data_IF_292152417135
#
_entry.id   IF_292152417135
#
_cell.length_a   1.000
_cell.length_b   1.000
_cell.length_c   1.000
_cell.angle_alpha   90.00
_cell.angle_beta   90.00
_cell.angle_gamma   90.00
#
_symmetry.space_group_name_H-M   'P 1'
#
loop_
_entity.id
_entity.type
_entity.pdbx_description
1 polymer ?
#
# COMPACT_ATOMS: atom_id res chain seq x y z
N UNK A 1 28.03 80.33 -34.53
CA UNK A 1 28.16 78.85 -34.13
C UNK A 1 27.56 79.07 -33.10
N UNK A 2 25.75 78.18 -33.71
CA UNK A 2 24.90 78.07 -32.67
C UNK A 2 24.88 76.19 -32.72
N UNK A 3 25.22 75.44 -31.83
CA UNK A 3 25.26 73.87 -31.45
C UNK A 3 23.66 73.74 -31.23
N UNK A 4 22.91 72.75 -31.97
CA UNK A 4 21.61 72.49 -31.72
C UNK A 4 22.43 70.92 -31.00
N UNK A 5 21.10 71.10 -29.52
CA UNK A 5 20.97 69.68 -28.78
C UNK A 5 20.02 68.69 -29.25
N UNK A 6 20.22 67.85 -29.99
CA UNK A 6 18.93 66.92 -29.87
C UNK A 6 19.22 65.89 -29.11
N UNK A 7 18.01 65.98 -27.98
CA UNK A 7 17.41 65.04 -26.89
C UNK A 7 16.78 63.83 -27.82
N UNK A 8 17.42 62.94 -27.56
CA UNK A 8 17.11 61.54 -28.05
C UNK A 8 16.35 60.67 -26.91
N UNK A 9 15.18 60.96 -26.90
CA UNK A 9 14.33 59.99 -25.97
C UNK A 9 14.19 58.73 -25.96
N UNK A 10 15.14 58.23 -25.20
CA UNK A 10 15.13 56.73 -25.44
C UNK A 10 13.82 55.74 -24.32
N UNK A 11 12.81 55.13 -24.94
CA UNK A 11 12.04 54.82 -24.53
C UNK A 11 12.30 53.58 -23.47
N UNK A 12 12.67 53.22 -22.52
CA UNK A 12 13.02 51.87 -21.89
C UNK A 12 11.96 51.31 -21.55
N UNK A 13 11.51 50.09 -22.57
CA UNK A 13 10.66 49.14 -22.46
C UNK A 13 10.63 48.40 -21.38
N UNK A 14 10.16 48.71 -19.79
CA UNK A 14 10.98 47.69 -19.00
C UNK A 14 9.74 45.75 -19.45
N UNK A 15 10.28 45.10 -20.17
CA UNK A 15 9.98 43.78 -20.22
C UNK A 15 9.88 43.27 -18.69
N UNK A 16 8.60 43.31 -18.09
CA UNK A 16 8.08 42.61 -16.58
C UNK A 16 7.97 40.99 -17.45
N UNK A 17 9.21 40.29 -17.19
CA UNK A 17 8.86 38.57 -17.17
C UNK A 17 8.80 38.17 -16.25
N UNK A 18 6.91 38.04 -15.49
CA UNK A 18 6.42 37.32 -15.08
C UNK A 18 6.78 35.77 -15.42
N UNK A 19 7.82 35.25 -14.14
CA UNK A 19 8.33 34.10 -14.07
C UNK A 19 6.82 33.48 -13.13
N UNK A 20 6.32 33.51 -14.28
CA UNK A 20 5.37 32.26 -13.72
C UNK A 20 6.12 30.59 -13.02
N UNK A 21 6.18 30.48 -11.82
CA UNK A 21 6.41 28.99 -12.07
C UNK A 21 5.16 28.15 -12.22
N UNK A 22 6.44 27.55 -13.37
CA UNK A 22 5.98 26.58 -14.26
C UNK A 22 5.56 25.35 -13.34
N UNK A 23 4.82 25.49 -12.39
CA UNK A 23 3.96 24.11 -11.97
C UNK A 23 4.12 23.19 -13.09
N UNK A 24 5.17 22.38 -13.12
CA UNK A 24 4.70 20.93 -13.77
C UNK A 24 3.34 20.35 -13.11
N UNK A 25 2.86 20.70 -13.66
CA UNK A 25 1.03 19.86 -13.07
C UNK A 25 1.45 18.24 -14.04
N UNK A 26 2.08 17.42 -13.35
CA UNK A 26 2.00 15.77 -13.81
C UNK A 26 0.46 15.78 -14.85
N UNK A 27 -0.04 15.44 -16.08
CA UNK A 27 -1.34 15.28 -16.33
C UNK A 27 -1.90 14.57 -15.12
N UNK A 28 -2.86 14.96 -14.83
CA UNK A 28 -3.77 14.50 -14.07
C UNK A 28 -4.00 12.97 -14.21
N UNK A 29 -3.21 12.19 -13.40
CA UNK A 29 -3.94 10.70 -12.91
C UNK A 29 -4.89 10.52 -12.38
N UNK A 30 -5.88 10.33 -13.08
CA UNK A 30 -7.07 10.04 -12.47
C UNK A 30 -6.60 9.06 -10.93
N UNK A 31 -7.65 8.78 -10.45
CA UNK A 31 -7.53 7.55 -8.91
C UNK A 31 -7.20 6.42 -9.32
N UNK A 32 -6.98 6.08 -11.11
CA UNK A 32 -6.33 4.97 -11.20
C UNK A 32 -5.05 5.00 -11.81
N UNK A 33 -4.46 6.16 -11.89
CA UNK A 33 -3.11 6.12 -12.80
C UNK A 33 -2.41 6.15 -11.64
N UNK A 34 -2.07 5.06 -10.73
CA UNK A 34 -1.16 4.34 -10.35
C UNK A 34 0.00 4.12 -11.76
N UNK A 35 1.29 4.83 -11.15
CA UNK A 35 2.19 4.80 -12.47
C UNK A 35 3.28 3.30 -13.21
N UNK A 36 2.23 3.00 -13.87
CA UNK A 36 2.29 1.91 -14.70
C UNK A 36 3.83 1.56 -15.18
N UNK A 37 4.59 0.98 -14.54
CA UNK A 37 6.36 0.15 -14.99
C UNK A 37 6.42 -0.88 -15.37
N UNK A 38 5.87 -1.63 -15.97
CA UNK A 38 5.38 -2.93 -15.89
C UNK A 38 6.30 -3.15 -17.28
N UNK A 39 6.33 -2.36 -18.31
CA UNK A 39 6.93 -2.54 -19.78
C UNK A 39 8.97 -2.19 -19.26
N UNK A 40 9.30 -1.80 -18.09
CA UNK A 40 10.42 -1.43 -17.57
C UNK A 40 11.01 -2.82 -17.01
N UNK A 41 10.96 -3.76 -17.03
CA UNK A 41 11.20 -5.05 -16.49
C UNK A 41 11.32 -6.01 -17.80
N UNK A 42 13.09 -6.91 -17.15
CA UNK A 42 13.22 -7.63 -18.38
C UNK A 42 14.06 -8.46 -17.41
N UNK A 43 14.05 -10.06 -18.27
CA UNK A 43 14.63 -11.14 -17.50
C UNK A 43 15.95 -11.09 -17.91
N UNK A 44 16.95 -11.29 -16.76
CA UNK A 44 18.45 -10.74 -17.43
C UNK A 44 18.82 -11.05 -16.11
N UNK A 45 18.95 -12.12 -15.06
CA UNK A 45 19.74 -12.44 -14.44
C UNK A 45 20.49 -13.77 -14.64
N UNK A 46 19.68 -14.71 -15.48
CA UNK A 46 19.81 -16.41 -15.98
C UNK A 46 19.69 -16.09 -17.82
N UNK A 47 20.49 -16.91 -18.26
CA UNK A 47 20.71 -17.09 -19.57
C UNK A 47 19.17 -18.21 -20.27
N UNK A 48 18.45 -18.86 -18.99
CA UNK A 48 17.41 -19.50 -18.82
C UNK A 48 16.08 -19.02 -18.48
N UNK A 49 16.48 -17.71 -18.21
CA UNK A 49 14.91 -17.19 -18.21
C UNK A 49 14.85 -16.40 -19.51
N UNK A 50 13.15 -16.38 -19.75
CA UNK A 50 12.77 -16.12 -20.73
C UNK A 50 11.46 -14.98 -20.39
N UNK A 51 11.45 -14.14 -21.65
CA UNK A 51 10.56 -13.05 -20.84
C UNK A 51 9.03 -12.85 -22.57
N UNK A 52 8.14 -13.07 -22.25
CA UNK A 52 6.94 -13.13 -23.31
C UNK A 52 6.45 -11.59 -22.98
N UNK A 53 6.46 -10.33 -23.90
CA UNK A 53 5.35 -9.48 -24.03
C UNK A 53 4.22 -9.65 -25.04
N UNK A 54 3.31 -8.67 -23.83
CA UNK A 54 1.75 -9.11 -24.53
C UNK A 54 1.77 -8.28 -25.24
N UNK A 55 0.22 -7.69 -26.21
CA UNK A 55 -0.09 -6.57 -26.64
C UNK A 55 -0.94 -5.29 -25.75
N UNK A 56 -1.06 -6.32 -24.44
CA UNK A 56 -2.13 -5.39 -23.53
C UNK A 56 -1.38 -4.95 -22.63
N UNK A 57 -0.22 -4.78 -22.66
CA UNK A 57 1.29 -4.41 -21.40
C UNK A 57 1.68 -5.45 -20.52
N UNK A 58 0.93 -7.18 -20.19
CA UNK A 58 1.16 -7.69 -19.68
C UNK A 58 2.46 -8.52 -19.93
N UNK A 59 3.05 -9.36 -19.02
CA UNK A 59 4.41 -10.29 -19.28
C UNK A 59 4.41 -11.23 -18.59
N UNK A 60 4.39 -12.25 -19.67
CA UNK A 60 4.91 -14.03 -19.10
C UNK A 60 6.24 -14.12 -18.78
N UNK A 61 6.59 -14.32 -17.77
CA UNK A 61 7.78 -14.40 -16.81
C UNK A 61 8.20 -15.71 -16.74
N UNK A 62 8.99 -16.25 -17.20
CA UNK A 62 9.57 -18.19 -16.85
C UNK A 62 10.91 -18.04 -16.00
N UNK A 63 10.17 -17.90 -15.29
CA UNK A 63 11.78 -18.04 -14.01
C UNK A 63 12.09 -19.12 -14.12
N UNK A 64 13.53 -19.22 -13.40
CA UNK A 64 14.61 -20.12 -13.14
C UNK A 64 14.31 -19.73 -11.40
N UNK A 65 14.68 -20.67 -10.54
CA UNK A 65 15.18 -20.47 -8.67
C UNK A 65 16.09 -19.44 -8.51
N UNK A 66 15.08 -18.56 -8.28
CA UNK A 66 15.94 -17.34 -7.72
C UNK A 66 16.71 -16.88 -8.85
N UNK A 67 16.24 -16.96 -10.70
CA UNK A 67 16.24 -16.20 -11.59
C UNK A 67 15.49 -14.57 -11.13
N UNK A 68 15.82 -13.76 -12.01
CA UNK A 68 15.70 -12.05 -11.51
C UNK A 68 14.51 -11.13 -12.74
N UNK A 69 13.70 -11.53 -12.09
CA UNK A 69 12.54 -10.52 -13.51
C UNK A 69 13.14 -9.20 -12.71
N UNK A 70 14.04 -7.81 -13.82
CA UNK A 70 14.72 -7.10 -13.30
C UNK A 70 14.16 -5.70 -13.86
N UNK A 71 13.86 -4.77 -12.86
CA UNK A 71 13.86 -3.05 -13.34
C UNK A 71 15.22 -2.46 -12.83
N UNK A 72 15.61 -2.12 -13.92
CA UNK A 72 17.17 -1.07 -13.81
C UNK A 72 16.69 0.42 -13.67
N UNK A 73 17.09 1.24 -12.82
CA UNK A 73 16.83 2.71 -13.01
C UNK A 73 17.31 3.43 -14.43
N UNK A 74 18.93 3.03 -14.14
CA UNK A 74 19.51 4.16 -15.76
C UNK A 74 19.23 3.04 -16.73
N UNK A 75 19.25 1.89 -17.18
CA UNK A 75 19.16 1.14 -18.02
C UNK A 75 17.82 0.89 -18.71
N UNK A 76 16.18 0.80 -18.07
CA UNK A 76 15.47 0.93 -18.18
C UNK A 76 14.71 2.16 -17.90
N UNK A 77 15.28 3.21 -18.13
CA UNK A 77 14.44 4.77 -17.42
C UNK A 77 13.40 4.63 -16.46
N UNK A 78 13.64 4.37 -15.48
CA UNK A 78 12.91 3.87 -14.11
C UNK A 78 13.74 5.39 -13.47
N UNK A 79 12.57 6.07 -12.31
CA UNK A 79 12.75 7.18 -11.85
C UNK A 79 13.53 6.85 -10.77
N UNK A 80 14.79 7.56 -10.72
CA UNK A 80 16.12 7.54 -9.24
C UNK A 80 15.40 7.46 -8.28
N UNK A 81 14.65 8.49 -7.64
CA UNK A 81 13.78 9.31 -6.50
C UNK A 81 12.21 8.85 -6.59
N UNK A 82 12.30 7.73 -5.80
CA UNK A 82 10.86 7.28 -5.60
C UNK A 82 10.45 8.03 -4.38
N UNK A 83 10.54 9.02 -3.80
CA UNK A 83 10.09 9.63 -2.33
C UNK A 83 8.93 9.86 -2.62
N UNK A 84 8.39 10.21 -3.48
CA UNK A 84 6.86 10.30 -4.12
C UNK A 84 5.64 9.09 -4.08
N UNK A 85 6.26 8.33 -3.99
CA UNK A 85 5.59 6.71 -3.56
C UNK A 85 5.50 6.12 -2.80
N UNK A 86 4.68 5.35 -2.06
CA UNK A 86 4.67 4.65 -0.97
C UNK A 86 4.86 3.11 -1.18
N UNK A 87 4.84 2.62 -2.12
CA UNK A 87 4.96 1.36 -2.59
C UNK A 87 5.05 1.27 -4.48
N UNK A 88 5.95 -0.51 -4.55
CA UNK A 88 5.83 -0.79 -5.71
C UNK A 88 5.14 -1.99 -5.59
N UNK A 89 4.07 -2.71 -6.58
CA UNK A 89 3.47 -3.58 -6.41
C UNK A 89 3.53 -4.52 -7.88
N UNK A 90 3.24 -5.22 -7.35
CA UNK A 90 3.74 -6.28 -8.83
C UNK A 90 2.22 -7.37 -8.56
N UNK A 91 1.12 -7.19 -10.07
CA UNK A 91 0.10 -8.34 -9.62
C UNK A 91 0.28 -8.83 -10.97
N UNK A 92 -0.53 -10.39 -10.27
CA UNK A 92 -0.18 -11.41 -11.36
C UNK A 92 -1.51 -11.54 -11.78
N UNK A 93 -1.67 -12.03 -13.19
CA UNK A 93 -2.99 -12.19 -14.07
C UNK A 93 -3.69 -13.86 -12.99
N UNK A 94 -2.80 -14.55 -12.29
CA UNK A 94 -3.32 -16.11 -11.54
C UNK A 94 -2.71 -16.08 -10.35
N UNK A 95 -3.19 -16.89 -9.47
CA UNK A 95 -2.55 -16.73 -8.18
C UNK A 95 -1.08 -17.74 -8.19
N UNK A 96 -0.17 -17.08 -7.82
CA UNK A 96 1.34 -17.31 -7.76
C UNK A 96 1.05 -19.18 -7.08
N UNK A 97 1.86 -20.03 -7.96
CA UNK A 97 2.18 -21.45 -7.49
C UNK A 97 3.34 -21.77 -6.67
N UNK A 98 4.11 -20.61 -6.35
CA UNK A 98 5.41 -20.73 -5.52
C UNK A 98 5.37 -19.59 -4.76
N UNK A 99 6.21 -19.60 -3.83
CA UNK A 99 6.58 -18.05 -3.13
C UNK A 99 7.63 -17.27 -4.10
N UNK A 100 7.31 -15.94 -3.62
CA UNK A 100 7.75 -14.54 -4.92
C UNK A 100 8.69 -13.60 -3.79
N UNK A 101 9.29 -13.07 -4.10
CA UNK A 101 9.93 -11.71 -3.27
C UNK A 101 10.31 -11.01 -4.24
N UNK A 102 10.37 -9.81 -3.44
CA UNK A 102 11.12 -8.22 -4.07
C UNK A 102 11.85 -7.93 -3.50
N UNK A 103 12.95 -7.34 -4.38
CA UNK A 103 14.66 -6.39 -3.44
C UNK A 103 14.07 -5.79 -4.27
N UNK A 104 14.50 -4.60 -3.59
CA UNK A 104 14.77 -3.07 -3.69
C UNK A 104 16.37 -2.27 -3.49
N UNK A 105 16.78 -2.50 -4.23
CA UNK A 105 18.04 -1.90 -4.13
C UNK A 105 19.39 -3.10 -3.84
N UNK A 106 18.88 -4.17 -4.31
CA UNK A 106 19.22 -5.74 -3.59
C UNK A 106 19.20 -6.32 -2.42
N UNK A 107 18.12 -5.43 -1.53
CA UNK A 107 17.56 -6.07 -0.34
C UNK A 107 16.50 -6.66 -0.45
N UNK A 108 16.22 -7.64 0.06
CA UNK A 108 14.55 -8.37 -0.01
C UNK A 108 14.04 -7.31 1.15
N UNK A 109 12.71 -7.26 0.44
CA UNK A 109 12.08 -5.65 0.92
C UNK A 109 10.16 -6.53 0.83
N UNK A 110 9.70 -7.75 0.18
CA UNK A 110 8.75 -8.01 0.01
C UNK A 110 8.85 -9.49 0.05
N UNK A 111 8.35 -10.62 0.39
CA UNK A 111 8.08 -11.92 0.35
C UNK A 111 6.67 -12.62 0.50
N UNK A 112 5.99 -12.81 -0.98
CA UNK A 112 4.64 -13.38 -1.21
C UNK A 112 4.77 -14.89 -0.97
N UNK A 113 3.59 -15.53 -0.62
CA UNK A 113 3.06 -16.49 -0.49
C UNK A 113 2.60 -17.10 -1.32
N UNK A 114 2.63 -18.83 -1.80
CA UNK A 114 2.02 -18.93 -2.71
C UNK A 114 0.58 -19.01 -2.48
N UNK A 115 -0.23 -18.96 -3.90
CA UNK A 115 -1.56 -18.48 -3.93
C UNK A 115 -1.76 -16.95 -3.88
N UNK A 116 -0.82 -16.39 -4.15
CA UNK A 116 -1.53 -14.23 -3.80
C UNK A 116 -1.38 -13.77 -5.60
N UNK A 117 -2.25 -13.42 -5.83
CA UNK A 117 -2.43 -12.28 -7.27
C UNK A 117 -1.51 -11.49 -7.06
N UNK A 118 -1.50 -10.54 -6.33
CA UNK A 118 -0.79 -9.24 -5.76
C UNK A 118 0.40 -9.68 -4.78
N UNK A 119 1.65 -8.84 -4.82
CA UNK A 119 2.45 -8.66 -4.01
C UNK A 119 3.00 -6.72 -3.97
N UNK A 120 2.63 -6.51 -2.91
CA UNK A 120 3.25 -4.79 -2.80
C UNK A 120 4.48 -4.76 -1.75
N UNK A 121 5.28 -4.32 -2.08
CA UNK A 121 6.31 -3.75 -1.57
C UNK A 121 6.35 -2.06 -1.36
N UNK A 122 6.03 -2.37 0.13
CA UNK A 122 6.03 -0.78 0.86
C UNK A 122 7.20 -0.16 1.12
N UNK A 123 7.77 0.87 0.85
CA UNK A 123 8.75 1.46 0.90
C UNK A 123 8.77 2.05 2.69
N UNK A 124 7.94 1.98 3.67
CA UNK A 124 8.10 2.52 5.22
C UNK A 124 9.61 1.91 5.55
N UNK A 125 10.58 2.74 6.11
CA UNK A 125 11.63 2.81 6.71
C UNK A 125 12.67 2.40 5.75
N UNK A 126 12.55 2.59 4.47
CA UNK A 126 13.63 2.35 3.38
C UNK A 126 14.04 4.27 2.47
N UNK A 127 15.19 4.35 2.36
CA UNK A 127 15.39 5.32 1.59
C UNK A 127 15.45 4.82 0.06
N UNK A 128 14.36 5.54 -0.45
CA UNK A 128 14.09 5.58 -1.54
C UNK A 128 14.22 6.60 -2.67
N UNK A 129 15.37 7.40 -2.37
CA UNK A 129 15.63 8.73 -3.20
C UNK A 129 16.60 8.11 -3.86
N UNK A 130 17.44 6.92 -3.93
CA UNK A 130 18.42 6.59 -4.55
C UNK A 130 18.26 4.78 -5.50
N UNK A 131 16.88 4.87 -5.79
CA UNK A 131 16.75 3.59 -6.27
C UNK A 131 17.80 3.29 -7.26
N UNK A 132 18.66 1.91 -7.95
CA UNK A 132 19.32 1.54 -8.95
C UNK A 132 18.50 0.38 -9.41
N UNK A 133 17.67 -0.78 -8.89
CA UNK A 133 16.85 -1.83 -8.88
C UNK A 133 16.17 -1.78 -8.74
N UNK A 134 15.07 -2.80 -8.91
CA UNK A 134 13.77 -3.51 -8.28
C UNK A 134 13.86 -5.11 -8.93
N UNK A 135 13.25 -5.78 -8.22
CA UNK A 135 13.68 -7.53 -8.88
C UNK A 135 12.76 -8.31 -7.95
N UNK A 136 11.97 -9.01 -9.00
CA UNK A 136 10.73 -10.28 -8.87
C UNK A 136 11.59 -11.25 -8.77
N UNK A 137 11.62 -12.05 -7.74
CA UNK A 137 12.51 -13.89 -8.21
C UNK A 137 11.32 -14.64 -7.27
N UNK A 138 11.67 -15.81 -7.73
CA UNK A 138 11.02 -16.91 -7.45
C UNK A 138 11.63 -17.94 -7.04
N UNK A 139 10.91 -18.87 -5.73
CA UNK A 139 11.66 -19.41 -5.04
C UNK A 139 11.57 -21.35 -5.59
N UNK A 140 11.05 -20.93 -6.85
CA UNK A 140 11.75 -22.36 -7.50
C UNK A 140 11.23 -22.29 -9.18
N UNK A 141 11.71 -22.86 -10.17
CA UNK A 141 11.17 -22.34 -11.65
C UNK A 141 9.64 -22.30 -11.58
N UNK A 142 9.53 -21.21 -12.37
CA UNK A 142 7.92 -21.16 -12.52
C UNK A 142 7.47 -20.49 -13.67
N UNK A 143 6.03 -20.43 -14.16
CA UNK A 143 5.53 -19.28 -15.05
C UNK A 143 4.47 -18.73 -14.63
N UNK A 144 4.85 -17.18 -14.50
CA UNK A 144 4.08 -16.13 -14.40
C UNK A 144 3.48 -15.22 -15.02
N UNK A 145 2.31 -14.78 -15.11
CA UNK A 145 1.91 -13.59 -15.62
C UNK A 145 1.48 -12.70 -14.96
N UNK A 146 2.53 -11.84 -14.74
CA UNK A 146 2.67 -10.21 -14.06
C UNK A 146 1.47 -9.36 -15.25
N UNK A 147 0.40 -8.85 -14.46
CA UNK A 147 -0.56 -8.68 -15.16
C UNK A 147 0.02 -6.72 -15.52
N UNK A 148 0.69 -6.11 -14.33
CA UNK A 148 0.90 -4.95 -14.23
C UNK A 148 2.14 -4.75 -12.50
N UNK A 149 2.75 -3.98 -13.06
CA UNK A 149 3.81 -2.99 -12.40
C UNK A 149 3.66 -1.95 -11.44
N UNK A 150 2.86 -1.47 -11.08
CA UNK A 150 2.64 -0.03 -10.09
C UNK A 150 3.44 0.31 -8.79
N UNK A 151 3.66 1.86 -9.36
CA UNK A 151 4.26 2.76 -8.68
C UNK A 151 2.91 3.31 -7.85
N UNK A 152 2.67 3.03 -6.42
CA UNK A 152 1.28 4.21 -5.80
C UNK A 152 2.21 4.95 -5.06
N UNK A 153 1.33 6.59 -5.64
CA UNK A 153 1.68 7.59 -4.77
C UNK A 153 1.75 7.62 -3.50
N UNK A 154 2.53 8.09 -3.13
CA UNK A 154 2.77 8.54 -1.57
C UNK A 154 1.42 9.21 -1.29
N UNK A 155 0.94 8.94 0.07
CA UNK A 155 -0.64 9.19 0.65
C UNK A 155 0.05 10.31 1.72
N UNK A 156 -0.42 11.47 1.56
CA UNK A 156 0.42 12.85 1.73
C UNK A 156 -0.42 13.33 3.54
N UNK A 157 -1.58 12.73 3.64
CA UNK A 157 -2.09 12.76 5.06
C UNK A 157 -2.99 11.29 5.68
N UNK A 158 -2.58 10.83 6.73
CA UNK A 158 -3.32 9.58 6.99
C UNK A 158 -3.89 10.26 8.30
N UNK A 159 -4.97 9.98 8.61
CA UNK A 159 -6.28 9.69 10.07
C UNK A 159 -5.18 8.93 10.94
N UNK A 160 -4.90 9.02 12.05
CA UNK A 160 -3.93 8.04 12.83
C UNK A 160 -4.49 7.86 14.40
N UNK A 161 -5.49 6.85 14.49
CA UNK A 161 -6.18 6.66 15.92
C UNK A 161 -5.46 5.40 16.67
N UNK A 162 -5.15 5.91 17.46
CA UNK A 162 -4.33 4.43 18.43
C UNK A 162 -5.73 3.42 18.95
N UNK A 163 -5.37 2.48 18.74
CA UNK A 163 -5.99 1.25 18.82
C UNK A 163 -5.57 0.12 20.20
N UNK A 164 -4.02 0.84 20.65
CA UNK A 164 -3.81 0.07 21.76
C UNK A 164 -2.63 0.46 21.77
N UNK A 165 -1.83 1.05 23.30
CA UNK A 165 -1.01 1.87 23.45
C UNK A 165 -0.46 1.22 24.81
N UNK A 166 0.61 1.43 25.30
CA UNK A 166 1.33 0.46 26.45
C UNK A 166 2.92 0.00 26.25
N UNK A 167 3.33 -0.50 26.94
CA UNK A 167 4.49 -1.32 26.96
C UNK A 167 4.43 -2.88 27.04
N UNK A 168 5.12 -3.69 25.62
CA UNK A 168 5.19 -4.37 25.32
C UNK A 168 6.30 -5.10 25.02
N UNK A 169 7.58 -5.65 25.68
CA UNK A 169 8.76 -6.02 25.75
C UNK A 169 8.85 -7.86 25.07
N UNK A 170 9.29 -7.70 23.73
CA UNK A 170 9.12 -9.20 23.55
C UNK A 170 10.82 -9.47 23.71
N UNK A 171 11.02 -10.64 24.37
CA UNK A 171 12.29 -11.56 24.58
C UNK A 171 12.36 -12.31 23.01
N UNK A 172 12.96 -13.45 23.35
CA UNK A 172 13.14 -14.20 22.52
C UNK A 172 11.45 -15.08 22.53
N UNK A 173 10.59 -14.42 21.70
CA UNK A 173 9.57 -15.04 21.82
C UNK A 173 8.38 -15.16 22.87
N UNK A 174 8.95 -14.18 23.92
CA UNK A 174 8.23 -14.06 25.16
C UNK A 174 7.41 -13.32 25.43
N UNK A 175 5.95 -12.85 25.88
CA UNK A 175 4.99 -12.48 26.07
C UNK A 175 4.15 -12.14 24.97
N UNK A 176 3.32 -10.96 24.97
CA UNK A 176 2.35 -10.86 24.04
C UNK A 176 1.04 -9.82 24.14
N UNK A 177 0.34 -9.29 23.38
CA UNK A 177 -0.77 -8.83 23.68
C UNK A 177 -1.43 -8.96 22.85
N UNK A 178 -3.03 -8.91 23.25
CA UNK A 178 -4.33 -8.77 22.27
C UNK A 178 -4.42 -7.49 21.48
N UNK A 179 -4.82 -7.31 20.89
CA UNK A 179 -6.10 -6.08 20.42
C UNK A 179 -7.12 -6.93 20.19
N UNK A 180 -8.76 -5.89 21.00
CA UNK A 180 -9.48 -6.88 20.94
C UNK A 180 -10.42 -6.40 19.63
N UNK A 181 -11.53 -7.24 19.26
CA UNK A 181 -12.37 -6.90 18.23
C UNK A 181 -12.83 -5.29 18.06
N UNK A 182 -13.39 -4.80 19.27
CA UNK A 182 -14.00 -3.56 18.97
C UNK A 182 -12.86 -2.55 18.70
N UNK A 183 -11.77 -2.81 18.39
CA UNK A 183 -10.86 -1.58 18.14
C UNK A 183 -11.08 -1.54 17.06
N UNK A 184 -11.10 -2.57 16.05
CA UNK A 184 -11.47 -2.82 14.70
C UNK A 184 -12.55 -2.20 13.97
N UNK A 185 -13.75 -1.94 15.00
CA UNK A 185 -15.22 -1.59 14.37
C UNK A 185 -15.29 -0.79 13.17
N UNK A 186 -14.18 0.10 13.45
CA UNK A 186 -14.47 0.87 11.87
C UNK A 186 -12.74 0.79 10.75
N UNK A 187 -12.35 -0.23 11.18
CA UNK A 187 -11.88 -0.86 10.04
C UNK A 187 -12.03 -0.81 8.54
N UNK A 188 -11.55 -0.34 7.64
CA UNK A 188 -11.85 -0.61 6.21
C UNK A 188 -10.73 -1.51 5.53
N UNK A 189 -10.96 -2.18 4.59
CA UNK A 189 -10.23 -2.71 3.27
C UNK A 189 -9.14 -1.01 3.21
N UNK A 190 -7.73 -1.05 2.63
CA UNK A 190 -6.81 -0.28 2.65
C UNK A 190 -6.56 0.34 3.48
N UNK A 191 -6.96 0.54 4.85
CA UNK A 191 -6.41 1.13 6.13
C UNK A 191 -5.35 0.26 6.41
N UNK A 192 -3.68 1.31 7.30
CA UNK A 192 -3.27 0.50 7.75
C UNK A 192 -2.69 0.34 9.19
N UNK A 193 -2.57 -1.20 9.37
CA UNK A 193 -1.99 -0.93 11.21
C UNK A 193 -0.60 -0.21 10.78
N UNK A 194 -0.54 0.51 11.73
CA UNK A 194 1.47 0.78 12.10
C UNK A 194 1.65 0.69 13.65
N UNK A 195 2.82 -0.14 13.67
CA UNK A 195 3.22 -0.46 14.94
C UNK A 195 4.41 0.22 15.45
N UNK A 196 4.53 0.79 16.36
CA UNK A 196 5.70 1.91 16.79
C UNK A 196 6.44 0.66 17.75
N UNK A 197 7.82 1.38 17.63
CA UNK A 197 8.51 0.39 18.71
C UNK A 197 9.74 0.47 18.78
N UNK A 198 10.72 0.28 19.26
CA UNK A 198 11.98 0.35 19.66
C UNK A 198 12.73 -1.23 19.61
N UNK A 199 14.20 -1.60 18.69
CA UNK A 199 14.96 -2.80 18.72
C UNK A 199 15.63 -3.25 19.77
N UNK A 200 15.43 -4.17 20.60
CA UNK A 200 16.75 -4.02 21.70
C UNK A 200 18.07 -4.84 20.80
N UNK A 201 19.03 -4.08 20.63
CA UNK A 201 20.47 -4.03 20.30
C UNK A 201 21.73 -4.29 21.47
N UNK A 202 20.96 -4.98 22.80
CA UNK A 202 22.03 -4.88 23.60
C UNK A 202 22.82 -6.38 23.20
N UNK A 203 22.50 -7.44 22.61
CA UNK A 203 23.43 -8.27 22.01
C UNK A 203 24.03 -7.46 20.16
N UNK A 204 25.18 -7.18 20.42
CA UNK A 204 25.66 -7.22 19.29
C UNK A 204 25.96 -8.57 18.10
N UNK A 205 25.82 -9.40 18.71
CA UNK A 205 25.41 -10.76 18.23
C UNK A 205 23.99 -10.53 16.78
N UNK A 206 23.13 -10.29 17.70
CA UNK A 206 21.80 -10.60 16.94
C UNK A 206 22.06 -9.93 15.74
N UNK A 207 21.35 -10.47 14.57
CA UNK A 207 21.24 -9.75 12.93
C UNK A 207 19.70 -9.96 12.81
N UNK A 208 19.09 -10.00 13.81
CA UNK A 208 17.37 -9.85 13.34
C UNK A 208 16.15 -9.46 14.69
N UNK A 209 15.23 -9.09 14.55
CA UNK A 209 14.05 -8.28 15.06
C UNK A 209 12.97 -8.57 13.90
N UNK A 210 12.00 -9.40 14.69
CA UNK A 210 10.89 -9.50 13.98
C UNK A 210 9.19 -8.94 15.52
N UNK A 211 8.53 -8.80 14.42
CA UNK A 211 7.18 -8.22 14.81
C UNK A 211 6.28 -9.42 14.18
N UNK A 212 5.43 -10.13 14.90
CA UNK A 212 4.28 -11.66 14.98
C UNK A 212 3.23 -10.89 14.65
N UNK A 213 2.38 -11.22 13.59
CA UNK A 213 0.94 -10.48 13.87
C UNK A 213 -0.30 -11.75 13.55
N UNK A 214 -0.78 -12.56 14.54
CA UNK A 214 -2.14 -13.24 13.59
C UNK A 214 -3.13 -12.99 14.31
N UNK A 215 -3.89 -13.47 13.57
CA UNK A 215 -5.65 -13.52 14.45
C UNK A 215 -6.04 -14.24 15.04
N UNK A 216 -6.34 -13.41 16.50
CA UNK A 216 -6.34 -14.09 17.63
C UNK A 216 -7.02 -15.35 17.76
N UNK A 217 -6.69 -15.79 18.94
CA UNK A 217 -7.25 -17.33 18.63
C UNK A 217 -6.84 -18.26 18.01
N UNK A 218 -6.32 -18.15 16.72
CA UNK A 218 -5.89 -18.46 15.68
C UNK A 218 -4.28 -18.66 15.59
N UNK A 219 -3.54 -19.42 14.43
CA UNK A 219 -2.51 -19.49 14.20
C UNK A 219 -2.39 -18.74 12.61
N UNK A 220 -3.37 -18.25 11.72
CA UNK A 220 -3.46 -17.80 10.97
C UNK A 220 -3.08 -16.00 10.74
N UNK A 221 -1.97 -15.75 9.89
CA UNK A 221 -1.33 -14.54 9.84
C UNK A 221 -1.90 -13.55 8.91
N UNK A 222 -2.10 -12.36 9.43
CA UNK A 222 -2.71 -10.99 8.69
C UNK A 222 -1.95 -11.72 7.21
N UNK A 223 -3.11 -11.28 5.95
CA UNK A 223 -2.80 -11.47 4.76
C UNK A 223 -2.10 -10.36 4.30
N UNK A 224 -2.24 -9.41 4.69
CA UNK A 224 -1.61 -7.79 4.65
C UNK A 224 -0.39 -7.70 4.82
N UNK A 225 0.43 -8.82 5.43
CA UNK A 225 1.65 -9.11 6.34
C UNK A 225 2.45 -9.34 5.05
N UNK A 226 2.80 -8.41 4.00
CA UNK A 226 3.84 -8.76 3.28
C UNK A 226 5.42 -9.13 3.04
N UNK A 227 5.53 -8.90 4.57
CA UNK A 227 7.24 -8.79 5.12
C UNK A 227 7.31 -9.90 5.67
N UNK A 228 6.30 -11.15 5.64
CA UNK A 228 6.43 -12.27 6.42
C UNK A 228 7.21 -13.17 5.38
N UNK A 229 8.04 -13.89 6.19
CA UNK A 229 9.40 -14.67 5.85
C UNK A 229 8.83 -16.00 5.49
N UNK A 230 7.67 -16.37 6.83
CA UNK A 230 7.52 -17.64 6.69
C UNK A 230 5.59 -17.59 7.23
N UNK A 231 4.91 -18.75 7.41
CA UNK A 231 3.60 -18.71 7.81
C UNK A 231 3.52 -18.66 9.22
N UNK A 232 4.37 -18.47 9.71
CA UNK A 232 4.04 -17.97 11.27
C UNK A 232 3.28 -16.84 11.53
N UNK A 233 3.44 -16.12 10.56
CA UNK A 233 3.07 -14.25 10.64
C UNK A 233 4.48 -13.32 11.40
N UNK A 234 5.58 -13.81 11.08
CA UNK A 234 6.37 -13.02 11.38
C UNK A 234 7.17 -12.10 10.20
N UNK A 235 7.14 -10.62 10.68
CA UNK A 235 7.58 -9.68 9.65
C UNK A 235 9.45 -9.46 10.02
N UNK A 236 10.12 -9.67 9.56
CA UNK A 236 11.44 -8.99 9.71
C UNK A 236 11.14 -7.23 9.71
N UNK A 237 11.78 -6.86 11.05
CA UNK A 237 11.89 -5.54 10.80
C UNK A 237 13.40 -5.05 11.13
N UNK A 238 13.93 -3.32 10.28
CA UNK A 238 15.50 -3.32 10.86
C UNK A 238 16.14 -2.65 11.80
N UNK A 239 17.37 -2.69 11.91
CA UNK A 239 18.14 -2.79 13.86
C UNK A 239 17.36 -1.27 14.09
N UNK A 240 17.29 -0.28 12.83
CA UNK A 240 16.79 1.04 13.76
C UNK A 240 15.65 1.42 13.19
N UNK A 241 14.76 0.53 12.74
CA UNK A 241 13.17 0.62 12.16
C UNK A 241 12.69 0.79 13.70
N UNK A 242 11.82 2.10 13.90
CA UNK A 242 10.94 2.16 14.33
C UNK A 242 9.31 1.94 14.46
N UNK A 243 9.18 2.08 13.69
CA UNK A 243 7.46 2.20 12.53
C UNK A 243 7.96 0.49 11.94
N UNK A 244 6.62 -0.19 11.83
CA UNK A 244 6.20 -1.26 10.78
C UNK A 244 5.23 -0.72 10.58
N UNK A 245 4.28 -1.50 9.38
CA UNK A 245 2.98 -0.96 8.78
C UNK A 245 2.15 -2.49 7.97
N UNK A 246 1.15 -2.38 8.14
CA UNK A 246 0.32 -3.45 7.21
C UNK A 246 -0.25 -3.06 6.77
N UNK A 247 -1.13 -3.39 5.27
CA UNK A 247 -2.19 -2.65 4.65
C UNK A 247 -3.70 -3.85 4.78
N UNK A 248 -4.47 -3.63 5.50
CA UNK A 248 -5.71 -4.51 5.63
C UNK A 248 -6.41 -4.71 4.48
N UNK A 249 -6.37 -6.27 4.48
CA UNK A 249 -7.46 -7.17 3.34
C UNK A 249 -8.45 -6.66 3.32
N UNK A 250 -9.50 -7.44 2.45
CA UNK A 250 -11.17 -6.97 2.90
C UNK A 250 -11.45 -8.46 3.93
N UNK A 251 -10.41 -9.16 3.95
CA UNK A 251 -9.97 -10.53 4.82
C UNK A 251 -9.67 -10.32 6.34
N UNK A 252 -8.49 -8.99 6.05
CA UNK A 252 -8.06 -9.10 7.51
C UNK A 252 -9.21 -7.78 8.05
N UNK A 253 -9.65 -7.07 7.36
CA UNK A 253 -11.10 -6.50 8.38
C UNK A 253 -11.94 -7.55 8.87
N UNK A 254 -12.61 -8.19 7.75
CA UNK A 254 -13.47 -9.07 8.44
C UNK A 254 -12.73 -10.16 9.68
N UNK A 255 -12.30 -10.61 9.51
CA UNK A 255 -11.04 -11.82 11.11
C UNK A 255 -10.81 -10.64 11.69
N UNK A 256 -9.93 -9.32 11.76
CA UNK A 256 -10.07 -8.28 12.80
C UNK A 256 -11.29 -8.04 13.71
N UNK A 257 -12.12 -7.80 12.83
CA UNK A 257 -13.38 -7.12 13.02
C UNK A 257 -14.36 -8.30 14.21
N UNK A 258 -14.01 -10.07 14.21
CA UNK A 258 -14.72 -10.93 14.17
C UNK A 258 -13.85 -11.23 15.62
N UNK A 259 -12.26 -11.51 15.48
CA UNK A 259 -11.67 -12.38 16.20
C UNK A 259 -10.68 -11.01 17.56
N UNK A 260 -10.07 -9.77 16.36
CA UNK A 260 -9.36 -9.24 17.04
C UNK A 260 -8.13 -9.72 16.33
N UNK A 261 -6.41 -9.34 16.98
CA UNK A 261 -5.20 -9.34 16.89
C UNK A 261 -4.32 -10.10 17.54
N UNK A 262 -3.84 -11.05 17.71
CA UNK A 262 -2.89 -10.93 18.68
C UNK A 262 -1.42 -10.39 17.84
N UNK A 263 -0.78 -10.21 18.98
CA UNK A 263 0.90 -9.29 18.73
C UNK A 263 1.98 -9.95 19.58
N UNK A 264 2.81 -10.50 18.93
CA UNK A 264 4.50 -10.94 19.95
C UNK A 264 5.25 -10.58 19.11
N UNK A 265 6.54 -10.95 19.38
CA UNK A 265 7.94 -10.74 18.51
C UNK A 265 8.99 -11.08 19.19
N UNK A 266 10.46 -11.13 18.46
CA UNK A 266 11.68 -11.14 18.75
C UNK A 266 12.74 -9.95 18.92
N UNK A 267 12.85 -9.97 20.35
CA UNK A 267 13.59 -8.33 20.93
C UNK A 267 13.11 -7.02 20.00
N UNK A 268 11.76 -7.41 20.18
CA UNK A 268 11.45 -5.77 20.19
C UNK A 268 10.36 -5.07 21.13
N UNK A 269 10.35 -3.79 21.44
CA UNK A 269 9.70 -3.11 22.50
C UNK A 269 8.24 -2.44 21.46
N UNK A 270 7.30 -2.87 21.55
CA UNK A 270 6.16 -2.24 20.58
C UNK A 270 5.50 -1.66 21.95
N UNK A 271 5.55 0.03 22.11
CA UNK A 271 4.76 0.74 22.22
C UNK A 271 3.14 1.00 21.99
N UNK A 272 3.08 1.11 20.86
CA UNK A 272 1.81 1.59 20.18
C UNK A 272 1.22 0.93 19.17
N UNK A 273 0.44 0.49 18.90
CA UNK A 273 -0.41 0.15 17.47
C UNK A 273 -1.42 1.49 16.86
N UNK A 274 -1.10 2.04 15.58
CA UNK A 274 -2.44 2.62 15.25
C UNK A 274 -3.19 1.88 14.55
N UNK A 275 -4.37 1.97 13.86
CA UNK A 275 -5.24 2.22 12.59
C UNK A 275 -4.73 3.54 11.94
N UNK A 276 -4.21 3.45 10.49
CA UNK A 276 -4.20 4.49 9.81
C UNK A 276 -5.31 4.37 8.80
N UNK A 277 -5.83 5.81 8.63
CA UNK A 277 -7.04 6.13 7.28
C UNK A 277 -6.67 6.77 6.42
N UNK A 278 -6.54 6.71 4.72
CA UNK A 278 -5.98 8.17 4.04
C UNK A 278 -7.28 9.00 4.26
N UNK A 279 -6.57 10.48 4.93
CA UNK A 279 -7.51 11.50 4.57
C UNK A 279 -8.15 11.59 3.93
N UNK A 280 -9.28 11.78 4.04
CA UNK A 280 -10.16 12.47 2.26
C UNK A 280 -9.32 13.70 2.34
N UNK A 281 -8.94 14.10 1.16
CA UNK A 281 -8.58 15.67 0.97
C UNK A 281 -9.42 15.80 0.52
N UNK A 282 -9.66 17.74 1.38
CA UNK A 282 -10.69 18.29 1.42
C UNK A 282 -11.20 19.07 0.09
N UNK A 283 -10.54 18.76 -0.97
CA UNK A 283 -10.13 19.01 -2.57
C UNK A 283 -12.04 18.13 -2.85
N UNK A 284 -12.44 17.62 -2.63
CA UNK A 284 -13.60 16.99 -2.79
C UNK A 284 -14.91 17.14 -2.47
N UNK A 285 -14.66 17.77 -1.63
CA UNK A 285 -16.45 18.76 -0.69
C UNK A 285 -16.75 19.60 -1.95
N UNK A 286 -15.70 19.98 -2.85
CA UNK A 286 -16.47 21.27 -3.90
C UNK A 286 -17.39 20.88 -5.08
N UNK A 287 -18.02 19.90 -5.54
CA UNK A 287 -18.61 18.85 -6.86
C UNK A 287 -19.96 19.24 -6.23
N UNK A 288 -20.56 19.09 -5.24
CA UNK A 288 -22.33 19.11 -5.02
C UNK A 288 -22.93 20.12 -5.48
N UNK A 289 -23.18 20.25 -6.90
CA UNK A 289 -23.76 21.07 -7.93
C UNK A 289 -25.11 21.05 -6.82
N UNK A 290 -25.32 22.36 -6.77
CA UNK A 290 -26.79 22.79 -5.93
C UNK A 290 -27.65 22.76 -7.28
N UNK A 291 -28.38 21.54 -6.81
CA UNK A 291 -29.60 21.06 -7.95
C UNK A 291 -30.71 21.42 -7.07
N UNK A 292 -31.42 22.95 -7.40
CA UNK A 292 -32.43 24.02 -7.19
C UNK A 292 -33.41 22.99 -7.27
N UNK A 293 -34.46 22.58 -6.01
CA UNK A 293 -35.95 22.00 -6.22
C UNK A 293 -36.85 22.83 -5.98
N UNK A 294 -37.05 22.94 -6.84
CA UNK A 294 -38.41 24.35 -7.31
C UNK A 294 -39.66 23.47 -6.50
N UNK A 295 -39.94 23.44 -5.21
CA UNK A 295 -41.03 22.82 -4.49
C UNK A 295 -42.56 23.18 -5.63
N UNK A 296 -42.90 22.71 -5.69
CA UNK A 296 -44.44 22.54 -6.34
C UNK A 296 -45.47 21.66 -5.36
N UNK A 297 -46.00 22.59 -4.80
CA UNK A 297 -47.28 22.18 -4.05
C UNK A 297 -48.19 21.69 -4.89
N UNK A 298 -48.94 20.79 -4.69
CA UNK A 298 -50.25 20.36 -4.96
C UNK A 298 -50.70 19.33 -3.44
N UNK A 299 -51.49 19.68 -3.26
CA UNK A 299 -52.74 19.38 -2.09
C UNK A 299 -53.64 18.38 -2.64
N UNK A 300 -54.31 16.82 -2.12
CA UNK A 300 -55.48 16.22 -2.87
C UNK A 300 -54.97 15.10 -1.90
N UNK A 301 -55.54 15.10 -0.50
CA UNK A 301 -57.00 14.47 -0.32
C UNK A 301 -57.00 12.74 -0.55
N UNK A 302 -56.68 12.24 0.91
CA UNK A 302 -57.85 10.87 1.11
C UNK A 302 -58.23 9.63 0.38
N UNK A 303 -57.50 8.33 1.02
CA UNK A 303 -58.50 7.34 1.21
C UNK A 303 -58.10 5.92 2.16
N UNK A 304 -58.20 5.82 3.08
CA UNK A 304 -58.85 4.84 3.65
C UNK A 304 -58.56 3.03 3.38
N UNK A 305 -58.46 2.19 3.87
CA UNK A 305 -59.19 1.03 3.94
C UNK A 305 -57.98 -0.05 3.64
N UNK A 306 -58.10 -1.96 4.43
CA UNK A 306 -58.36 -2.39 5.20
C UNK A 306 -57.68 -3.80 5.72
N UNK A 307 -57.95 -3.90 6.55
CA UNK A 307 -57.27 -4.63 7.30
C UNK A 307 -56.90 -6.45 6.19
N UNK A 308 -56.42 -7.18 6.98
CA UNK A 308 -56.27 -8.51 7.32
C UNK A 308 -54.47 -9.55 7.23
N UNK A 309 -54.78 -9.65 8.45
CA UNK A 309 -54.67 -11.49 9.14
C UNK A 309 -54.56 -12.44 7.83
N UNK A 310 -53.32 -12.99 8.37
CA UNK A 310 -53.67 -14.21 8.74
C UNK A 310 -52.57 -15.22 9.06
N UNK A 311 -52.67 -15.61 10.68
CA UNK A 311 -51.79 -16.78 11.13
C UNK A 311 -51.21 -17.88 10.46
N UNK A 312 -50.47 -18.45 10.58
CA UNK A 312 -50.00 -19.82 11.07
C UNK A 312 -48.90 -20.47 10.46
N UNK A 313 -47.45 -20.82 11.39
CA UNK A 313 -47.82 -22.77 12.59
C UNK A 313 -47.39 -23.29 11.36
N UNK A 314 -46.43 -24.24 11.44
CA UNK A 314 -45.64 -25.10 11.95
C UNK A 314 -44.16 -25.99 11.18
N UNK A 315 -44.00 -25.94 12.41
CA UNK A 315 -42.97 -27.00 12.58
C UNK A 315 -42.31 -28.40 11.84
N UNK A 316 -41.18 -28.61 12.56
CA UNK A 316 -40.58 -29.93 12.41
C UNK A 316 -39.18 -29.63 11.42
N UNK A 317 -37.71 -30.01 12.17
CA UNK A 317 -37.30 -31.49 12.84
C UNK A 317 -36.53 -32.20 11.94
N UNK A 318 -35.38 -32.48 11.94
CA UNK A 318 -34.41 -33.42 11.80
C UNK A 318 -33.14 -33.86 10.68
N UNK A 319 -32.26 -34.03 11.55
CA UNK A 319 -31.06 -34.59 11.46
C UNK A 319 -29.68 -33.46 10.97
#
# INVERSE_FOLDING_TARGET
MKKLYVWSSTLLFALVIVFLPSSCTLPWASEDDEFNITSKFKATWNVHEKMDNHSDGSITYHSVQWGGLVGLVKEHNLPVDWSGYESVTFEFEDSTKVETQILLAGTLRAWGRKGITRLPCYFDGVDVRQIDQVVLQTAKPTTLTIKRVMLSPATTSWDSKPIWEGESVFGNWEGGFVIKPEQFSTAIEGDKLEFVFTTDCSDPKRTYWQIKTVYNTTTNTLEGNYNEQNDWGCAQVGQTATTYRIVLTAKDVKQLKKLGMFVNGYYVNVTQVNLLRKGVNASEEGSTGEVGIHANTHTGAESNADASENTDADQKENY
#
